data_IF_958399020913
#
_entry.id   IF_958399020913
#
_cell.length_a   1.000
_cell.length_b   1.000
_cell.length_c   1.000
_cell.angle_alpha   90.00
_cell.angle_beta   90.00
_cell.angle_gamma   90.00
#
_symmetry.space_group_name_H-M   'P 1'
#
loop_
_entity.id
_entity.type
_entity.pdbx_description
1 polymer ?
#
# COMPACT_ATOMS: atom_id res chain seq x y z
N UNK A 1 -1.47 19.64 -16.85
CA UNK A 1 -2.72 18.31 -16.37
C UNK A 1 -3.27 19.23 -14.88
N UNK A 2 -4.28 18.65 -14.30
CA UNK A 2 -5.26 19.12 -13.00
C UNK A 2 -4.78 18.05 -12.26
N UNK A 3 -3.88 18.16 -11.21
CA UNK A 3 -3.45 17.19 -9.91
C UNK A 3 -4.53 17.60 -8.93
N UNK A 4 -4.40 16.13 -8.50
CA UNK A 4 -5.56 15.61 -7.24
C UNK A 4 -4.96 15.29 -6.02
N UNK A 5 -5.35 15.65 -5.13
CA UNK A 5 -4.89 14.79 -3.54
C UNK A 5 -6.00 14.00 -3.48
N UNK A 6 -5.47 12.65 -3.04
CA UNK A 6 -6.18 11.56 -2.57
C UNK A 6 -5.68 10.16 -1.79
N UNK A 7 -6.17 10.01 -1.24
CA UNK A 7 -6.02 8.71 0.31
C UNK A 7 -5.93 7.52 -0.36
N UNK A 8 -4.70 6.60 -0.64
CA UNK A 8 -4.69 5.65 -1.10
C UNK A 8 -4.07 4.50 0.03
N UNK A 9 -4.70 3.09 -0.19
CA UNK A 9 -4.58 2.55 1.34
C UNK A 9 -3.78 1.63 0.42
N UNK A 10 -2.89 0.95 0.93
CA UNK A 10 -1.96 0.19 0.84
C UNK A 10 -1.78 -1.44 1.46
N UNK A 11 -1.72 -2.54 1.47
CA UNK A 11 -1.43 -3.33 2.40
C UNK A 11 -0.40 -3.72 1.49
N UNK A 12 1.05 -4.72 2.65
CA UNK A 12 2.25 -4.55 2.02
C UNK A 12 2.75 -5.72 2.68
N UNK A 13 3.23 -6.86 2.49
CA UNK A 13 4.15 -7.89 2.84
C UNK A 13 5.13 -7.06 3.78
N UNK A 14 5.47 -7.87 4.88
CA UNK A 14 6.77 -7.30 5.66
C UNK A 14 7.76 -8.47 5.88
N UNK A 15 8.79 -8.37 6.08
CA UNK A 15 9.90 -9.25 6.43
C UNK A 15 10.83 -8.26 7.43
N UNK A 16 10.98 -9.06 8.50
CA UNK A 16 12.40 -8.54 9.70
C UNK A 16 13.38 -9.07 9.14
N UNK A 17 14.33 -7.82 8.78
CA UNK A 17 15.38 -7.90 8.50
C UNK A 17 16.33 -7.67 9.57
N UNK A 18 17.21 -8.26 10.58
CA UNK A 18 18.24 -7.57 11.24
C UNK A 18 17.55 -6.67 12.21
N UNK A 19 16.15 -6.86 13.21
CA UNK A 19 15.27 -6.30 13.54
C UNK A 19 14.81 -4.90 12.93
N UNK A 20 14.72 -4.85 11.55
CA UNK A 20 14.38 -3.99 10.59
C UNK A 20 13.06 -4.56 10.01
N UNK A 21 11.53 -3.60 9.28
CA UNK A 21 11.09 -4.28 8.87
C UNK A 21 10.80 -3.76 7.56
N UNK A 22 10.94 -4.83 6.47
CA UNK A 22 11.18 -4.18 5.29
C UNK A 22 10.01 -4.28 3.93
N UNK A 23 9.75 -3.59 3.68
CA UNK A 23 8.58 -4.48 2.97
C UNK A 23 9.20 -4.92 1.14
N UNK A 24 8.54 -6.29 1.38
CA UNK A 24 8.80 -7.56 0.33
C UNK A 24 8.18 -7.14 -0.69
N UNK A 25 6.80 -7.19 -0.50
CA UNK A 25 5.99 -7.06 -1.68
C UNK A 25 4.03 -5.98 -1.35
N UNK A 26 3.63 -5.47 -2.46
CA UNK A 26 2.73 -4.64 -2.31
C UNK A 26 1.45 -5.74 -2.92
N UNK A 27 0.61 -5.91 -1.42
CA UNK A 27 -0.57 -7.43 -2.07
C UNK A 27 -1.88 -6.12 -2.34
N UNK A 28 -2.35 -4.76 -2.16
CA UNK A 28 -3.58 -4.43 -2.11
C UNK A 28 -3.38 -2.68 -2.11
N UNK A 29 -4.28 -2.23 -3.26
CA UNK A 29 -4.60 -0.68 -3.57
C UNK A 29 -5.83 -0.45 -3.96
N UNK A 30 -5.87 0.43 -2.95
CA UNK A 30 -7.31 1.21 -2.94
C UNK A 30 -7.81 2.22 -2.64
N UNK A 31 -8.66 2.92 -3.19
CA UNK A 31 -8.60 4.59 -2.44
C UNK A 31 -10.26 4.13 -1.58
N UNK A 32 -10.64 3.48 -1.21
CA UNK A 32 -12.06 2.82 -0.24
C UNK A 32 -10.98 2.26 1.15
N UNK A 33 -11.23 2.86 2.08
CA UNK A 33 -10.54 2.76 3.53
C UNK A 33 -10.95 1.33 3.74
N UNK A 34 -12.41 1.54 4.02
CA UNK A 34 -13.19 0.20 4.82
C UNK A 34 -13.28 -1.00 3.86
N UNK A 35 -12.85 -0.91 2.65
CA UNK A 35 -12.36 -2.27 1.75
C UNK A 35 -11.02 -2.59 1.92
N UNK A 36 -9.99 -1.58 2.21
CA UNK A 36 -8.99 -2.01 2.81
C UNK A 36 -8.96 -2.40 4.37
N UNK A 37 -9.48 -2.25 5.04
CA UNK A 37 -9.36 -2.77 6.46
C UNK A 37 -10.02 -4.25 6.09
N UNK A 38 -11.53 -4.13 5.26
CA UNK A 38 -11.61 -5.47 5.41
C UNK A 38 -10.70 -6.79 4.78
N UNK A 39 -10.18 -6.20 3.80
CA UNK A 39 -9.10 -7.16 3.00
C UNK A 39 -7.73 -7.00 3.86
N UNK A 40 -7.31 -6.63 4.46
CA UNK A 40 -6.13 -6.76 5.43
C UNK A 40 -6.41 -7.54 6.19
N UNK A 41 -7.76 -7.57 7.55
CA UNK A 41 -8.40 -8.68 8.31
C UNK A 41 -8.37 -9.91 7.89
N UNK A 42 -9.06 -9.91 6.51
CA UNK A 42 -8.93 -11.41 5.94
C UNK A 42 -7.50 -11.61 5.63
N UNK A 43 -6.77 -10.81 5.44
CA UNK A 43 -5.58 -11.35 4.71
C UNK A 43 -4.37 -11.80 6.02
N UNK A 44 -5.17 -11.07 7.12
CA UNK A 44 -4.10 -11.18 8.32
C UNK A 44 -4.57 -12.43 9.31
N UNK A 45 -6.00 -13.04 9.29
CA UNK A 45 -6.80 -13.75 9.46
C UNK A 45 -6.06 -15.03 9.53
N UNK A 46 -5.71 -15.21 7.62
CA UNK A 46 -5.45 -16.91 7.31
C UNK A 46 -3.47 -16.65 7.65
N UNK A 47 -2.83 -15.60 8.03
CA UNK A 47 -1.44 -15.74 7.38
C UNK A 47 -0.69 -17.35 8.86
N UNK A 48 -0.41 -17.91 8.66
CA UNK A 48 0.64 -19.17 9.16
C UNK A 48 2.10 -18.99 8.78
N UNK A 49 2.51 -17.43 8.20
CA UNK A 49 4.16 -17.82 8.23
C UNK A 49 4.72 -16.64 8.40
N UNK A 50 6.03 -16.68 8.15
CA UNK A 50 7.27 -15.67 8.89
C UNK A 50 7.14 -14.38 8.00
N UNK A 51 6.32 -13.49 7.87
CA UNK A 51 6.19 -12.35 7.38
C UNK A 51 5.01 -11.46 7.69
N UNK A 52 5.30 -10.65 8.07
CA UNK A 52 4.33 -9.52 8.44
C UNK A 52 3.66 -8.56 7.43
N UNK A 53 2.45 -8.01 8.11
CA UNK A 53 1.51 -7.28 6.78
C UNK A 53 1.44 -5.83 7.41
N UNK A 54 1.05 -5.13 6.33
CA UNK A 54 0.94 -3.47 6.94
C UNK A 54 0.23 -3.29 6.41
N UNK A 55 -0.96 -2.44 6.61
CA UNK A 55 -2.15 -1.08 6.07
C UNK A 55 -1.29 -0.05 6.21
N UNK A 56 -1.57 0.67 5.32
CA UNK A 56 -0.64 1.96 5.27
C UNK A 56 -1.38 2.90 4.75
N UNK A 57 -1.43 3.84 5.11
CA UNK A 57 -2.72 5.27 4.17
C UNK A 57 -1.62 6.29 3.67
N UNK A 58 -1.93 6.54 2.54
CA UNK A 58 -1.04 7.41 1.71
C UNK A 58 -1.52 8.53 1.38
N UNK A 59 -1.45 9.73 1.70
CA UNK A 59 -1.61 11.13 0.84
C UNK A 59 -0.96 11.28 -0.21
N UNK A 60 -1.65 11.12 -1.66
CA UNK A 60 -0.62 11.20 -2.93
C UNK A 60 -1.35 12.33 -3.57
N UNK A 61 -0.15 13.32 -4.05
CA UNK A 61 -0.24 14.45 -4.88
C UNK A 61 -0.26 13.69 -6.51
N UNK A 62 -0.79 13.71 -7.11
CA UNK A 62 -0.59 13.29 -8.45
C UNK A 62 -1.59 13.45 -9.65
N UNK A 63 -1.38 13.28 -10.93
CA UNK A 63 -2.06 13.16 -11.92
C UNK A 63 -3.64 12.51 -11.76
N UNK A 64 -4.85 12.26 -12.94
CA UNK A 64 -6.02 11.50 -12.68
C UNK A 64 -5.44 10.25 -13.17
N UNK A 65 -4.67 10.29 -14.21
CA UNK A 65 -3.77 9.05 -15.34
C UNK A 65 -3.19 8.37 -14.08
N UNK A 66 -2.21 8.62 -12.70
CA UNK A 66 -1.82 8.20 -11.71
C UNK A 66 -2.20 6.86 -11.06
N UNK A 67 -3.26 8.11 -10.39
CA UNK A 67 -4.47 7.12 -9.58
C UNK A 67 -5.51 5.76 -10.26
N UNK A 68 -5.53 6.53 -11.79
CA UNK A 68 -6.00 5.27 -12.52
C UNK A 68 -5.10 4.17 -12.58
N UNK A 69 -4.01 4.07 -13.03
CA UNK A 69 -2.98 3.47 -13.40
C UNK A 69 -2.60 2.58 -12.13
N UNK A 70 -2.22 3.01 -11.03
CA UNK A 70 -2.26 2.92 -9.16
C UNK A 70 -3.45 1.68 -9.11
N UNK A 71 -4.37 2.02 -9.22
CA UNK A 71 -5.67 1.41 -8.74
C UNK A 71 -6.02 0.29 -9.47
N UNK A 72 -5.95 0.34 -10.90
CA UNK A 72 -6.13 -0.77 -11.79
C UNK A 72 -4.73 -1.41 -12.02
N UNK A 73 -3.78 -1.28 -12.01
CA UNK A 73 -2.24 -1.98 -11.96
C UNK A 73 -1.77 -1.91 -11.33
N UNK A 74 -1.58 -1.75 -10.26
CA UNK A 74 -0.43 -2.01 -9.47
C UNK A 74 0.44 -3.00 -9.10
N UNK A 75 0.14 -4.41 -9.38
CA UNK A 75 0.78 -5.45 -9.25
C UNK A 75 2.00 -6.03 -10.41
N UNK A 76 1.46 -4.88 -11.77
CA UNK A 76 2.27 -5.08 -12.97
C UNK A 76 3.11 -3.26 -13.21
N UNK A 77 2.93 -2.50 -12.30
CA UNK A 77 3.80 -1.14 -12.40
C UNK A 77 5.31 -1.30 -11.95
N UNK A 78 6.13 -0.63 -13.15
CA UNK A 78 7.36 -1.01 -13.29
C UNK A 78 7.90 0.16 -12.18
N UNK A 79 8.81 -0.56 -11.39
CA UNK A 79 9.43 0.64 -9.81
C UNK A 79 9.43 2.01 -9.96
N UNK A 80 10.13 2.38 -11.07
CA UNK A 80 9.81 3.73 -11.82
C UNK A 80 8.57 4.73 -11.61
N UNK A 81 7.74 4.27 -12.24
CA UNK A 81 5.71 4.55 -11.65
C UNK A 81 6.61 5.49 -10.16
N UNK A 82 6.56 4.10 -9.61
CA UNK A 82 6.15 4.82 -7.88
C UNK A 82 7.29 6.17 -7.64
N UNK A 83 8.49 6.13 -8.67
CA UNK A 83 9.17 7.34 -8.27
C UNK A 83 8.42 8.83 -8.49
N UNK A 84 7.18 8.87 -9.43
CA UNK A 84 6.26 10.36 -9.63
C UNK A 84 5.32 10.66 -8.89
N UNK A 85 4.99 9.44 -7.60
CA UNK A 85 4.39 9.45 -6.23
C UNK A 85 4.81 10.40 -5.43
N UNK A 86 4.09 12.07 -5.57
CA UNK A 86 4.22 12.81 -4.50
C UNK A 86 3.80 12.39 -3.09
N UNK A 87 4.21 11.98 -2.21
CA UNK A 87 3.91 11.55 -1.17
C UNK A 87 3.78 12.74 0.10
N UNK A 88 2.46 13.09 0.46
CA UNK A 88 2.37 14.73 0.99
C UNK A 88 2.20 14.12 2.30
N UNK A 89 1.24 13.02 2.78
CA UNK A 89 1.43 12.22 3.92
C UNK A 89 1.30 10.56 3.86
N UNK A 90 1.80 9.65 4.91
CA UNK A 90 2.18 8.61 5.23
C UNK A 90 1.87 8.54 6.65
N UNK A 91 0.66 7.60 6.76
CA UNK A 91 0.51 6.59 8.17
C UNK A 91 0.23 5.15 8.04
N UNK A 92 0.74 4.86 9.23
CA UNK A 92 0.63 2.94 9.38
C UNK A 92 -0.81 3.32 10.40
N UNK A 93 -1.66 2.15 9.53
CA UNK A 93 -2.80 2.02 10.60
C UNK A 93 -2.72 0.95 10.62
N UNK A 94 -2.33 -0.23 10.44
CA UNK A 94 -2.60 -1.34 11.20
C UNK A 94 -1.01 -2.16 10.61
N UNK A 95 -0.64 -3.48 11.74
CA UNK A 95 0.28 -4.21 11.52
C UNK A 95 0.14 -5.55 11.98
N UNK A 96 0.37 -6.40 11.66
CA UNK A 96 1.03 -7.61 12.12
C UNK A 96 2.53 -7.92 11.89
N UNK A 97 3.32 -8.18 13.22
CA UNK A 97 4.34 -8.99 12.70
C UNK A 97 4.33 -10.33 12.85
N UNK A 98 5.32 -10.85 12.12
CA UNK A 98 5.84 -12.59 12.50
C UNK A 98 7.25 -12.59 13.10
#
# INVERSE_FOLDING_TARGET
>A
MKEYIKNIYFIEETQNIEGSYIEVKTLFVNEDKTKALDIYKKLASKKTNSFGLILSEYKIKAEESYFYQLLKRWSKLPADFYRKMQIINYQPLAETHA
#
